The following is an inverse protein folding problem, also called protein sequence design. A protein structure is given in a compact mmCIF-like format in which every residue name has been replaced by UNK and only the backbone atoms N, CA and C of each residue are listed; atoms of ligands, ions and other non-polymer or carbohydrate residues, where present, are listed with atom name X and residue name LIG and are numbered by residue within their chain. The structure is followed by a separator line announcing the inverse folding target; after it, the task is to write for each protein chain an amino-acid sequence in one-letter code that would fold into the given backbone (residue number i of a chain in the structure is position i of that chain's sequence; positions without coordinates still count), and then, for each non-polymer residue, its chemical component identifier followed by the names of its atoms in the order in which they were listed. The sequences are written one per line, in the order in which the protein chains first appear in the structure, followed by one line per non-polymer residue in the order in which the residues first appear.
data_IF_606565590707
#
_entry.id   IF_606565590707
#
_cell.length_a   1.000
_cell.length_b   1.000
_cell.length_c   1.000
_cell.angle_alpha   90.00
_cell.angle_beta   90.00
_cell.angle_gamma   90.00
#
_symmetry.space_group_name_H-M   'P 1'
#
loop_
_entity.id
_entity.type
_entity.pdbx_description
1 polymer ?
#
# COMPACT_ATOMS: atom_id res chain seq x y z
N UNK A 1 17.55 68.96 51.89
CA UNK A 1 19.13 68.10 51.59
C UNK A 1 18.77 66.58 51.56
N UNK A 2 17.94 66.10 52.11
CA UNK A 2 18.11 64.28 52.14
C UNK A 2 17.43 63.62 51.52
N UNK A 3 16.56 64.40 50.64
CA UNK A 3 15.70 63.14 49.31
C UNK A 3 16.93 62.90 47.99
N UNK A 4 17.83 63.84 47.60
CA UNK A 4 18.37 63.74 46.25
C UNK A 4 19.54 62.87 46.74
N UNK A 5 20.03 61.71 47.99
CA UNK A 5 20.87 60.95 47.90
C UNK A 5 20.22 59.62 47.56
N UNK A 6 18.56 59.52 48.07
CA UNK A 6 18.34 58.19 48.01
C UNK A 6 18.22 58.01 46.62
N UNK A 7 17.94 58.59 45.22
CA UNK A 7 17.66 58.50 43.94
C UNK A 7 19.30 57.85 43.53
N UNK A 8 20.21 58.24 43.95
CA UNK A 8 21.77 57.13 43.58
C UNK A 8 21.71 56.07 43.36
N UNK A 9 21.16 55.67 44.91
CA UNK A 9 21.75 53.78 45.39
C UNK A 9 20.71 53.33 44.53
N UNK A 10 19.48 53.81 44.06
CA UNK A 10 18.83 52.77 43.04
C UNK A 10 19.20 52.49 41.80
N UNK A 11 20.20 53.32 41.08
CA UNK A 11 20.24 53.01 40.16
C UNK A 11 21.72 52.11 39.93
N UNK A 12 22.36 51.60 40.95
CA UNK A 12 23.25 50.60 40.85
C UNK A 12 22.94 49.35 41.14
N UNK A 13 22.07 49.07 41.43
CA UNK A 13 21.42 47.44 41.64
C UNK A 13 21.09 46.83 39.81
N UNK A 14 20.88 47.47 39.19
CA UNK A 14 20.04 47.26 38.17
C UNK A 14 21.12 46.60 37.13
N UNK A 15 22.31 46.26 37.19
CA UNK A 15 23.00 45.61 36.33
C UNK A 15 24.48 44.86 36.60
N UNK A 16 24.46 43.40 37.25
CA UNK A 16 25.16 42.50 36.88
C UNK A 16 24.57 41.34 36.21
N UNK A 17 23.36 41.45 36.07
CA UNK A 17 23.05 40.18 35.04
C UNK A 17 23.20 40.17 33.88
N UNK A 18 23.33 41.20 32.92
CA UNK A 18 23.62 40.93 31.76
C UNK A 18 25.71 40.86 31.23
N UNK A 19 26.38 40.85 32.22
CA UNK A 19 27.53 40.82 31.76
C UNK A 19 27.85 38.98 31.95
N UNK A 20 27.27 38.54 32.43
CA UNK A 20 27.64 36.86 32.97
C UNK A 20 26.97 36.11 31.77
N UNK A 21 25.76 36.89 30.93
CA UNK A 21 25.60 35.98 29.94
C UNK A 21 26.01 35.66 28.62
N UNK A 22 26.86 37.24 28.56
CA UNK A 22 28.24 36.81 26.90
C UNK A 22 29.13 36.13 27.30
N UNK A 23 29.27 35.41 28.77
CA UNK A 23 30.64 34.69 28.88
C UNK A 23 29.94 33.22 29.25
N UNK A 24 28.72 33.02 29.04
CA UNK A 24 28.30 31.65 29.19
C UNK A 24 27.86 30.91 28.27
N UNK A 25 29.14 29.88 27.65
CA UNK A 25 29.12 29.22 26.44
C UNK A 25 28.68 28.18 26.68
N UNK A 26 27.35 27.73 28.01
CA UNK A 26 26.22 26.63 28.18
C UNK A 26 25.19 27.03 27.33
N UNK A 27 24.76 28.56 27.16
CA UNK A 27 23.94 28.34 26.29
C UNK A 27 23.97 28.53 24.97
N UNK A 28 25.10 28.70 24.43
CA UNK A 28 25.56 28.51 22.97
C UNK A 28 24.59 26.98 21.94
N UNK A 29 25.39 25.68 23.21
CA UNK A 29 25.03 24.43 22.87
C UNK A 29 23.40 24.34 22.68
N UNK A 30 22.39 24.95 23.49
CA UNK A 30 21.46 24.92 23.33
C UNK A 30 20.76 25.48 22.38
N UNK A 31 21.33 26.40 21.82
CA UNK A 31 21.08 27.48 21.00
C UNK A 31 21.13 26.48 19.64
N UNK A 32 22.48 26.22 19.23
CA UNK A 32 22.21 25.21 18.43
C UNK A 32 21.71 24.05 17.97
N UNK A 33 21.49 23.60 19.26
CA UNK A 33 20.86 22.10 19.92
C UNK A 33 18.86 22.76 19.16
N UNK A 34 18.72 23.61 19.70
CA UNK A 34 17.21 24.35 19.21
C UNK A 34 17.12 24.61 17.73
N UNK A 35 17.78 25.12 16.77
CA UNK A 35 18.23 24.76 15.52
C UNK A 35 18.13 24.23 14.53
N UNK A 36 18.96 22.72 14.98
CA UNK A 36 19.41 22.00 14.19
C UNK A 36 18.68 20.53 15.07
N UNK A 37 17.95 20.43 16.11
CA UNK A 37 16.75 19.68 16.44
C UNK A 37 15.77 19.46 16.05
N UNK A 38 14.88 20.43 15.70
CA UNK A 38 13.85 20.53 14.98
C UNK A 38 14.08 19.62 13.43
N UNK A 39 15.05 20.01 12.88
CA UNK A 39 15.15 19.71 11.43
C UNK A 39 15.80 18.22 11.66
N UNK A 40 16.21 17.73 12.10
CA UNK A 40 16.81 16.89 12.18
C UNK A 40 15.90 15.31 12.85
N UNK A 41 15.09 15.89 13.39
CA UNK A 41 13.69 14.77 13.53
C UNK A 41 12.53 14.79 12.46
N UNK A 42 13.09 16.69 12.12
CA UNK A 42 11.59 16.54 10.88
C UNK A 42 12.05 15.60 9.73
N UNK A 43 13.21 15.29 9.74
CA UNK A 43 14.29 14.36 8.81
C UNK A 43 13.86 12.62 8.96
N UNK A 44 14.40 12.35 10.25
CA UNK A 44 14.11 11.22 10.46
C UNK A 44 12.55 10.87 10.67
N UNK A 45 11.54 11.76 11.14
CA UNK A 45 10.45 11.60 10.68
C UNK A 45 9.64 11.06 9.12
N UNK A 46 10.17 11.85 8.24
CA UNK A 46 10.06 12.29 6.76
C UNK A 46 10.64 10.32 6.06
N UNK A 47 11.99 9.90 6.59
CA UNK A 47 12.71 8.42 6.19
C UNK A 47 11.55 7.54 6.77
N UNK A 48 11.15 7.53 8.20
CA UNK A 48 9.77 6.72 8.16
C UNK A 48 8.87 6.69 7.55
N UNK A 49 8.63 7.69 6.95
CA UNK A 49 7.55 7.81 6.63
C UNK A 49 7.55 7.27 4.81
N UNK A 50 8.58 7.31 4.30
CA UNK A 50 9.02 6.68 3.18
C UNK A 50 9.10 5.17 3.62
N UNK A 51 9.37 4.87 4.60
CA UNK A 51 10.15 3.29 5.02
C UNK A 51 8.58 2.34 4.89
N UNK A 52 7.47 3.85 5.47
CA UNK A 52 5.97 2.32 5.47
C UNK A 52 5.64 2.54 4.28
N UNK A 53 5.69 3.07 3.43
CA UNK A 53 5.04 3.16 1.76
C UNK A 53 5.60 2.26 1.53
N UNK A 54 7.49 2.29 1.42
CA UNK A 54 7.95 1.13 0.84
C UNK A 54 7.83 0.12 1.25
N UNK A 55 7.15 -0.16 2.72
CA UNK A 55 6.97 -1.99 3.22
C UNK A 55 5.88 -1.91 2.94
N UNK A 56 4.96 -1.28 2.68
CA UNK A 56 3.13 -1.40 2.11
C UNK A 56 3.40 -2.09 0.61
N UNK A 57 4.26 -1.68 -0.24
CA UNK A 57 4.60 -1.93 -1.36
C UNK A 57 5.18 -3.21 -1.84
N UNK A 58 6.18 -3.58 -0.65
CA UNK A 58 6.49 -5.06 -0.26
C UNK A 58 5.36 -5.90 -0.01
N UNK A 59 4.80 -5.82 0.98
CA UNK A 59 3.92 -6.40 1.40
C UNK A 59 2.77 -6.78 0.14
N UNK A 60 2.40 -5.82 -0.40
CA UNK A 60 1.65 -6.01 -1.46
C UNK A 60 2.31 -7.15 -3.08
N UNK A 61 3.43 -6.48 -3.08
CA UNK A 61 4.53 -7.59 -4.29
C UNK A 61 4.06 -9.12 -3.74
N UNK A 62 4.62 -9.07 -2.02
CA UNK A 62 4.24 -10.46 -1.41
C UNK A 62 3.00 -11.27 -2.13
N UNK A 63 2.10 -10.58 -1.78
CA UNK A 63 0.63 -10.81 -1.81
C UNK A 63 0.34 -11.28 -3.50
N UNK A 64 0.91 -10.38 -3.83
CA UNK A 64 0.69 -10.56 -5.57
C UNK A 64 1.43 -11.99 -6.05
N UNK A 65 2.49 -11.96 -5.73
CA UNK A 65 3.38 -13.53 -5.98
C UNK A 65 2.76 -14.46 -5.28
N UNK A 66 1.94 -14.55 -4.09
CA UNK A 66 1.09 -15.87 -3.47
C UNK A 66 -0.21 -15.89 -4.45
N UNK A 67 -0.91 -14.67 -4.22
CA UNK A 67 -2.14 -14.85 -5.70
C UNK A 67 -1.99 -15.20 -7.07
N UNK A 68 -0.64 -15.29 -7.37
CA UNK A 68 -0.20 -15.08 -8.71
C UNK A 68 -0.04 -16.89 -8.89
N UNK A 69 0.32 -17.88 -7.74
CA UNK A 69 0.24 -19.24 -7.67
C UNK A 69 -0.85 -19.90 -7.35
N UNK A 70 -2.24 -19.24 -7.16
CA UNK A 70 -3.74 -19.65 -7.07
C UNK A 70 -3.85 -19.81 -8.37
N UNK A 71 -3.41 -18.93 -9.77
CA UNK A 71 -4.10 -18.57 -10.85
C UNK A 71 -3.11 -20.00 -11.30
N UNK A 72 -1.52 -19.52 -11.04
CA UNK A 72 -0.83 -20.77 -12.11
C UNK A 72 -1.09 -22.02 -11.99
N UNK A 73 -1.09 -22.97 -10.46
CA UNK A 73 -1.30 -23.52 -10.16
C UNK A 73 -3.17 -24.35 -10.49
N UNK A 74 -3.79 -23.39 -10.78
CA UNK A 74 -5.35 -23.76 -10.99
C UNK A 74 -6.38 -23.80 -10.26
N UNK A 75 -5.86 -23.79 -8.93
CA UNK A 75 -6.75 -23.25 -7.50
C UNK A 75 -7.73 -22.73 -8.11
N UNK A 76 -7.55 -21.24 -8.62
CA UNK A 76 -8.75 -20.36 -8.15
C UNK A 76 -9.79 -21.04 -9.84
N UNK A 77 -9.43 -22.00 -10.51
CA UNK A 77 -9.96 -21.60 -11.64
C UNK A 77 -10.77 -23.34 -10.86
N UNK A 78 -10.39 -24.36 -10.51
CA UNK A 78 -10.49 -25.76 -10.52
C UNK A 78 -11.59 -25.84 -9.02
N UNK A 79 -11.05 -25.60 -7.92
CA UNK A 79 -11.38 -25.53 -6.76
C UNK A 79 -12.72 -25.00 -6.64
N UNK A 80 -13.56 -25.90 -5.64
CA UNK A 80 -15.17 -25.72 -6.06
C UNK A 80 -15.15 -24.95 -4.40
N UNK A 81 -15.89 -23.53 -4.66
CA UNK A 81 -15.99 -22.40 -3.25
C UNK A 81 -17.02 -23.17 -2.43
N UNK A 82 -17.50 -22.55 -1.29
CA UNK A 82 -18.23 -22.93 -0.57
C UNK A 82 -19.33 -22.92 -0.65
N UNK A 83 -19.63 -21.73 -1.52
CA UNK A 83 -21.41 -21.85 -2.09
C UNK A 83 -21.65 -23.06 -3.10
N UNK A 84 -20.94 -24.06 -3.57
CA UNK A 84 -20.58 -24.79 -4.13
C UNK A 84 -20.61 -24.88 -6.25
N UNK A 85 -19.98 -23.38 -6.52
CA UNK A 85 -19.57 -23.04 -7.96
C UNK A 85 -17.99 -23.38 -7.86
N UNK A 86 -18.05 -24.11 -9.33
CA UNK A 86 -16.73 -24.36 -9.01
C UNK A 86 -15.74 -23.18 -10.15
N UNK A 87 -14.46 -23.16 -9.31
CA UNK A 87 -13.49 -21.49 -9.97
C UNK A 87 -14.91 -20.60 -9.30
N UNK A 88 -13.00 -19.69 -8.54
CA UNK A 88 -13.42 -18.90 -7.64
C UNK A 88 -13.87 -17.09 -8.46
N UNK A 89 -14.47 -16.41 -8.39
CA UNK A 89 -15.34 -15.25 -8.79
C UNK A 89 -14.69 -14.32 -8.25
N UNK A 90 -14.27 -13.45 -8.87
CA UNK A 90 -13.80 -12.16 -9.00
C UNK A 90 -13.89 -11.62 -7.31
N UNK A 91 -15.00 -11.31 -6.49
CA UNK A 91 -15.21 -11.27 -5.09
C UNK A 91 -14.33 -12.89 -4.57
N UNK A 92 -14.84 -13.57 -5.18
CA UNK A 92 -14.13 -14.72 -3.78
C UNK A 92 -12.82 -14.75 -3.77
N UNK A 93 -12.16 -14.80 -5.47
CA UNK A 93 -10.71 -14.56 -5.37
C UNK A 93 -10.45 -13.25 -4.77
N UNK A 94 -10.39 -11.90 -4.74
CA UNK A 94 -10.21 -10.76 -3.63
C UNK A 94 -10.35 -11.68 -2.12
N UNK A 95 -11.39 -12.24 -1.76
CA UNK A 95 -11.67 -13.01 -0.31
C UNK A 95 -10.39 -13.73 0.11
N UNK A 96 -10.29 -14.45 -0.96
CA UNK A 96 -8.74 -16.00 -0.69
C UNK A 96 -7.61 -15.05 -0.63
N UNK A 97 -7.61 -13.61 -1.61
CA UNK A 97 -6.44 -13.03 -1.16
C UNK A 97 -6.29 -12.19 0.19
N UNK A 98 -7.20 -11.79 0.96
CA UNK A 98 -7.91 -11.19 2.22
C UNK A 98 -7.89 -12.10 2.92
N UNK A 99 -8.59 -13.11 3.51
CA UNK A 99 -8.59 -13.74 4.41
C UNK A 99 -8.33 -14.93 4.36
N UNK A 100 -7.80 -15.34 3.61
CA UNK A 100 -7.58 -16.62 2.76
C UNK A 100 -8.36 -17.72 2.52
N UNK A 101 -8.83 -18.78 2.00
CA UNK A 101 -9.66 -20.00 0.92
C UNK A 101 -9.44 -21.51 1.76
N UNK A 102 -11.07 -21.66 1.70
CA UNK A 102 -10.84 -23.07 1.78
C UNK A 102 -11.85 -23.20 1.42
N UNK A 103 -11.73 -24.23 0.33
CA UNK A 103 -12.94 -25.19 -0.65
C UNK A 103 -12.18 -26.67 -0.31
N UNK A 104 -12.76 -27.50 -1.67
CA UNK A 104 -12.38 -28.32 -2.40
C UNK A 104 -11.77 -28.70 -3.57
N UNK A 105 -10.92 -29.12 -4.22
CA UNK A 105 -10.38 -29.75 -4.88
C UNK A 105 -11.37 -30.99 -5.73
N UNK A 106 -11.30 -30.84 -7.07
CA UNK A 106 -12.38 -31.98 -8.33
C UNK A 106 -11.69 -33.03 -7.80
N UNK A 107 -10.72 -33.56 -7.02
CA UNK A 107 -10.50 -34.71 -6.54
C UNK A 107 -11.22 -35.04 -5.14
N UNK A 108 -11.59 -34.12 -5.01
CA UNK A 108 -12.53 -33.79 -3.03
C UNK A 108 -11.34 -34.00 -2.32
N UNK A 109 -10.21 -33.11 -2.51
CA UNK A 109 -9.30 -33.21 -1.41
C UNK A 109 -9.60 -31.51 -1.02
N UNK A 110 -9.40 -31.30 0.07
CA UNK A 110 -9.28 -30.44 0.80
C UNK A 110 -8.42 -29.44 0.58
N UNK A 111 -8.43 -27.95 -0.09
CA UNK A 111 -7.69 -27.46 -0.32
C UNK A 111 -8.01 -25.95 0.76
N UNK A 112 -7.16 -25.55 1.22
CA UNK A 112 -6.96 -24.51 2.03
C UNK A 112 -5.89 -23.34 1.63
N UNK A 113 -6.15 -22.08 1.71
CA UNK A 113 -4.70 -21.30 1.95
C UNK A 113 -4.54 -20.42 2.60
N UNK A 114 -4.21 -19.91 3.50
CA UNK A 114 -3.40 -18.78 4.22
C UNK A 114 -3.89 -17.51 3.45
N UNK A 115 -4.15 -16.27 4.50
CA UNK A 115 -4.80 -14.75 4.19
C UNK A 115 -3.81 -14.33 3.39
N UNK A 116 -3.45 -13.85 2.18
CA UNK A 116 -2.11 -13.77 1.40
C UNK A 116 -1.62 -11.69 2.03
N UNK A 117 -2.21 -11.62 2.08
CA UNK A 117 -3.04 -9.99 2.77
C UNK A 117 -2.57 -9.56 3.87
N UNK A 118 -1.54 -9.13 4.32
CA UNK A 118 -1.08 -8.31 6.13
C UNK A 118 -2.12 -7.87 6.49
N UNK A 119 -2.19 -8.47 7.68
CA UNK A 119 -3.41 -7.25 8.26
C UNK A 119 -3.24 -5.75 8.83
N UNK A 120 -1.79 -5.13 8.27
CA UNK A 120 -1.73 -3.71 7.99
C UNK A 120 -2.76 -3.40 6.70
N UNK A 121 -3.04 -4.26 5.96
CA UNK A 121 -3.89 -3.77 4.56
C UNK A 121 -5.18 -4.13 4.51
N UNK A 122 -6.01 -3.12 4.72
CA UNK A 122 -7.45 -3.20 4.40
C UNK A 122 -7.88 -3.68 3.32
N UNK A 123 -8.81 -4.79 2.84
CA UNK A 123 -9.01 -5.45 1.96
C UNK A 123 -10.01 -4.50 1.34
N UNK A 124 -10.81 -3.41 2.01
CA UNK A 124 -11.61 -2.98 1.39
C UNK A 124 -10.84 -2.07 0.11
N UNK A 125 -9.42 -1.63 0.79
CA UNK A 125 -8.91 -0.67 -0.37
C UNK A 125 -7.98 -1.28 -1.58
N UNK A 126 -8.35 -2.51 -1.72
CA UNK A 126 -7.61 -3.82 -2.46
C UNK A 126 -8.77 -3.80 -3.64
N UNK A 127 -7.75 -3.40 -4.78
CA UNK A 127 -8.28 -3.59 -5.94
C UNK A 127 -7.84 -4.81 -6.86
N UNK A 128 -8.48 -5.90 -7.23
CA UNK A 128 -7.66 -6.87 -8.19
C UNK A 128 -7.85 -6.84 -9.97
N UNK A 129 -6.84 -6.50 -10.17
CA UNK A 129 -7.42 -6.92 -11.86
C UNK A 129 -6.67 -7.97 -12.69
N UNK A 130 -6.94 -9.17 -13.03
CA UNK A 130 -6.70 -10.18 -13.48
C UNK A 130 -7.21 -9.94 -15.66
N UNK A 131 -5.86 -9.68 -16.16
CA UNK A 131 -6.07 -9.83 -17.70
C UNK A 131 -5.44 -10.77 -18.24
N UNK A 132 -5.79 -11.18 -19.63
CA UNK A 132 -4.92 -12.42 -20.16
C UNK A 132 -4.61 -12.05 -21.70
N UNK A 133 -3.49 -12.44 -22.14
CA UNK A 133 -3.17 -11.71 -23.23
C UNK A 133 -2.61 -13.20 -23.92
N UNK A 134 -2.60 -13.10 -25.51
CA UNK A 134 -2.23 -14.42 -26.47
C UNK A 134 -0.89 -14.52 -26.60
N UNK A 135 0.04 -13.00 -26.30
CA UNK A 135 1.35 -13.17 -26.61
C UNK A 135 1.85 -12.08 -25.33
N UNK A 136 3.20 -12.20 -25.21
CA UNK A 136 4.20 -10.81 -24.39
C UNK A 136 3.94 -9.91 -25.15
N UNK A 137 3.95 -9.69 -26.18
CA UNK A 137 4.22 -8.53 -27.30
C UNK A 137 2.77 -7.83 -27.58
N UNK A 138 1.57 -8.08 -26.70
CA UNK A 138 0.37 -7.93 -26.71
C UNK A 138 0.15 -6.89 -25.23
N UNK A 139 0.52 -6.10 -24.89
CA UNK A 139 0.73 -5.12 -23.73
C UNK A 139 -0.45 -4.98 -23.30
N UNK A 140 -1.65 -5.64 -23.18
CA UNK A 140 -3.17 -5.74 -22.81
C UNK A 140 -2.78 -5.46 -21.24
N UNK A 141 -1.80 -5.46 -20.58
CA UNK A 141 -1.49 -5.10 -18.94
C UNK A 141 -1.65 -3.65 -18.66
N UNK A 142 -2.59 -3.08 -19.65
CA UNK A 142 -2.71 -1.52 -19.29
C UNK A 142 -3.00 -1.48 -17.83
N UNK A 143 -2.55 -0.68 -17.24
CA UNK A 143 -2.96 -0.53 -15.83
C UNK A 143 -4.26 0.01 -15.57
N UNK A 144 -5.14 -0.65 -15.12
CA UNK A 144 -6.59 -0.16 -14.75
C UNK A 144 -6.83 1.53 -14.60
N UNK A 145 -7.66 2.24 -15.42
CA UNK A 145 -8.07 3.63 -14.90
C UNK A 145 -8.89 3.46 -14.20
N UNK A 146 -8.38 4.57 -12.88
CA UNK A 146 -9.27 4.84 -11.84
C UNK A 146 -9.94 5.89 -12.46
N UNK A 147 -11.24 6.00 -11.93
CA UNK A 147 -12.42 7.26 -12.26
C UNK A 147 -13.26 7.23 -10.72
N UNK A 148 -12.81 8.41 -10.91
CA UNK A 148 -13.49 9.27 -9.26
C UNK A 148 -14.41 10.41 -9.51
N UNK A 149 -15.35 10.36 -8.90
CA UNK A 149 -16.33 11.82 -9.04
C UNK A 149 -15.58 13.05 -8.00
N UNK A 150 -16.95 14.16 -8.07
CA UNK A 150 -16.46 15.34 -7.75
C UNK A 150 -15.85 15.50 -6.37
N UNK A 151 -16.51 14.49 -5.49
CA UNK A 151 -15.54 14.53 -4.10
C UNK A 151 -14.22 13.90 -4.34
N UNK A 152 -13.89 12.89 -5.07
CA UNK A 152 -12.56 12.36 -5.33
C UNK A 152 -13.12 10.98 -4.51
N UNK A 153 -14.27 10.44 -4.72
CA UNK A 153 -14.63 8.96 -4.50
C UNK A 153 -14.05 8.22 -5.47
N UNK A 154 -13.81 7.04 -5.22
CA UNK A 154 -13.69 6.02 -6.03
C UNK A 154 -15.13 5.69 -6.70
N UNK A 155 -15.18 6.04 -8.10
CA UNK A 155 -16.51 5.26 -8.21
C UNK A 155 -16.55 3.96 -10.06
N UNK A 156 -15.75 3.93 -10.15
CA UNK A 156 -15.17 2.87 -11.30
C UNK A 156 -13.56 2.47 -10.91
N UNK A 157 -13.24 1.15 -11.01
CA UNK A 157 -11.83 0.68 -11.58
C UNK A 157 -11.37 -0.38 -12.80
N UNK A 158 -12.34 0.29 -13.29
CA UNK A 158 -12.21 -0.13 -15.27
C UNK A 158 -11.21 -1.37 -15.11
N UNK A 159 -11.33 -2.74 -13.63
CA UNK A 159 -10.41 -3.84 -13.57
C UNK A 159 -11.32 -5.21 -14.21
N UNK A 160 -10.95 -5.88 -14.91
CA UNK A 160 -10.93 -7.22 -15.28
C UNK A 160 -10.98 -8.35 -14.86
N UNK A 161 -11.57 -9.39 -14.52
CA UNK A 161 -11.45 -10.58 -13.98
C UNK A 161 -11.38 -11.98 -14.93
N UNK A 162 -10.05 -12.13 -16.03
CA UNK A 162 -10.69 -12.92 -17.17
C UNK A 162 -8.68 -13.52 -16.58
N UNK A 163 -9.45 -14.64 -15.73
CA UNK A 163 -7.95 -15.81 -16.04
C UNK A 163 -8.35 -17.07 -16.90
N UNK A 164 -9.33 -16.94 -17.77
CA UNK A 164 -9.91 -18.04 -18.41
C UNK A 164 -8.78 -18.79 -19.57
N UNK A 165 -8.26 -19.70 -19.55
CA UNK A 165 -6.86 -20.59 -20.51
C UNK A 165 -8.62 -20.91 -21.32
N UNK A 166 -8.99 -20.46 -22.67
CA UNK A 166 -9.77 -20.46 -23.42
C UNK A 166 -9.62 -22.21 -23.80
N UNK A 167 -10.55 -22.75 -23.98
CA UNK A 167 -10.38 -24.27 -24.27
C UNK A 167 -9.90 -24.30 -25.99
N UNK A 168 -8.91 -24.79 -26.39
CA UNK A 168 -8.07 -24.74 -27.44
C UNK A 168 -6.30 -23.78 -27.65
N UNK A 169 -6.24 -23.16 -26.56
CA UNK A 169 -5.32 -22.01 -26.51
C UNK A 169 -4.18 -22.17 -25.34
N UNK A 170 -3.40 -22.85 -26.08
CA UNK A 170 -2.30 -23.69 -24.75
C UNK A 170 -1.21 -22.12 -24.85
N UNK A 171 -1.40 -22.00 -23.52
CA UNK A 171 -0.10 -20.78 -22.89
C UNK A 171 -0.55 -19.46 -23.10
N UNK A 172 -1.52 -18.83 -22.36
CA UNK A 172 -1.99 -17.86 -22.06
C UNK A 172 -1.50 -17.63 -20.74
N UNK A 173 -0.73 -15.91 -21.44
CA UNK A 173 -0.18 -15.24 -20.12
C UNK A 173 -0.91 -14.75 -19.41
N UNK A 174 -1.29 -14.48 -18.32
CA UNK A 174 -2.21 -14.00 -17.09
C UNK A 174 -1.20 -12.87 -16.82
N UNK A 175 -1.39 -11.69 -16.50
CA UNK A 175 -0.72 -10.09 -15.62
C UNK A 175 -1.97 -10.14 -14.78
N UNK A 176 -1.73 -10.68 -13.44
CA UNK A 176 -2.47 -10.17 -11.98
C UNK A 176 -1.74 -8.96 -11.67
N UNK A 177 -2.83 -8.12 -11.51
CA UNK A 177 -2.59 -6.51 -10.51
C UNK A 177 -3.26 -6.41 -9.43
N UNK A 178 -2.55 -6.02 -8.23
CA UNK A 178 -2.87 -6.29 -7.15
C UNK A 178 -2.79 -4.79 -6.67
N UNK A 179 -3.91 -3.73 -6.43
CA UNK A 179 -3.89 -2.39 -6.86
C UNK A 179 -4.65 -1.93 -5.37
N UNK A 180 -3.42 -1.07 -4.67
CA UNK A 180 -3.72 -0.79 -3.07
C UNK A 180 -3.96 1.12 -2.68
N UNK A 181 -5.12 1.64 -2.45
CA UNK A 181 -5.26 2.50 -2.01
C UNK A 181 -4.78 2.83 -0.79
N UNK A 182 -3.41 3.24 -0.19
CA UNK A 182 -2.79 3.72 0.99
C UNK A 182 -3.07 5.18 0.73
N UNK A 183 -3.93 4.99 2.08
CA UNK A 183 -4.01 6.81 2.58
C UNK A 183 -2.57 7.07 3.80
N UNK A 184 -1.96 7.99 2.55
CA UNK A 184 -0.99 8.41 2.88
C UNK A 184 -1.15 9.72 3.97
N UNK A 185 -1.45 10.84 3.55
CA UNK A 185 -1.72 11.95 3.93
C UNK A 185 -0.74 12.88 3.46
N UNK A 186 -0.38 13.94 3.69
CA UNK A 186 0.66 14.96 3.55
C UNK A 186 1.83 14.60 4.78
N UNK A 187 3.11 14.24 4.31
CA UNK A 187 4.32 13.88 5.09
C UNK A 187 4.73 14.97 5.76
N UNK A 188 5.41 14.74 6.55
CA UNK A 188 6.71 15.98 7.47
C UNK A 188 7.05 16.61 6.44
N UNK A 189 7.38 18.20 6.83
CA UNK A 189 8.03 19.44 6.23
C UNK A 189 6.72 19.59 4.91
N UNK A 190 5.88 18.82 4.71
CA UNK A 190 5.41 19.27 2.96
C UNK A 190 5.39 18.13 2.49
N UNK A 191 6.46 16.97 2.48
CA UNK A 191 6.56 15.80 1.51
C UNK A 191 5.35 15.27 1.27
N UNK A 192 5.15 15.50 0.01
CA UNK A 192 3.85 15.25 -0.78
C UNK A 192 4.40 13.92 -1.47
N UNK A 193 4.00 13.14 -0.78
CA UNK A 193 3.78 11.48 -1.80
C UNK A 193 2.40 10.84 -1.96
N UNK A 194 1.43 11.85 -2.31
CA UNK A 194 -0.02 11.35 -3.19
C UNK A 194 0.14 11.67 -4.50
N UNK A 195 -0.44 10.43 -4.72
CA UNK A 195 -1.16 10.58 -6.32
C UNK A 195 -2.50 10.38 -6.66
N UNK A 196 -3.01 10.33 -5.81
CA UNK A 196 -4.43 10.12 -6.17
C UNK A 196 -5.50 10.83 -5.21
N UNK A 197 -6.70 10.90 -5.74
CA UNK A 197 -7.28 11.94 -4.20
C UNK A 197 -7.77 11.27 -3.68
N UNK A 198 -8.68 12.21 -2.38
CA UNK A 198 -8.68 12.06 -1.04
C UNK A 198 -7.29 11.47 -0.31
N UNK A 199 -6.16 12.17 -0.28
CA UNK A 199 -4.90 12.13 -0.06
C UNK A 199 -4.04 10.48 -0.22
N UNK A 200 -4.93 9.74 -1.34
CA UNK A 200 -4.30 8.40 -1.12
C UNK A 200 -3.04 8.27 -1.98
N UNK A 201 -2.49 6.96 -2.09
CA UNK A 201 -1.20 6.88 -2.59
C UNK A 201 -1.93 5.08 -3.32
N UNK A 202 -1.63 5.11 -5.32
CA UNK A 202 -1.97 4.26 -5.61
C UNK A 202 -0.92 3.31 -5.20
N UNK A 203 -0.36 2.00 -4.80
CA UNK A 203 0.32 0.97 -4.90
C UNK A 203 -0.05 0.23 -6.17
N UNK A 204 0.85 -0.11 -6.76
CA UNK A 204 0.67 -1.61 -7.89
C UNK A 204 1.65 -2.59 -7.55
N UNK A 205 1.10 -3.71 -7.69
CA UNK A 205 2.05 -4.88 -7.63
C UNK A 205 1.35 -5.61 -8.63
N UNK A 206 2.54 -6.22 -9.99
CA UNK A 206 2.21 -6.79 -11.28
C UNK A 206 2.63 -8.55 -11.03
N UNK A 207 2.07 -9.10 -11.24
CA UNK A 207 2.54 -10.50 -11.57
C UNK A 207 2.37 -11.28 -13.16
N UNK A 208 3.17 -11.29 -13.43
CA UNK A 208 3.05 -12.15 -15.19
C UNK A 208 3.61 -13.27 -15.57
N UNK A 209 2.69 -14.34 -15.76
CA UNK A 209 3.22 -15.85 -15.61
C UNK A 209 1.79 -16.63 -16.85
N UNK A 210 2.33 -17.54 -17.26
CA UNK A 210 1.80 -18.28 -18.52
C UNK A 210 1.26 -19.42 -17.12
N UNK A 211 -0.02 -19.85 -17.06
CA UNK A 211 -1.01 -20.76 -16.56
C UNK A 211 -0.93 -22.26 -17.28
N UNK A 212 -1.06 -22.88 -16.56
CA UNK A 212 -1.12 -24.27 -16.69
C UNK A 212 -2.18 -25.10 -17.43
N UNK A 213 -2.46 -25.94 -18.34
CA UNK A 213 -3.29 -26.51 -19.01
C UNK A 213 -4.02 -27.30 -17.57
N UNK A 214 -4.99 -26.79 -17.21
CA UNK A 214 -5.74 -27.43 -16.72
C UNK A 214 -7.14 -28.58 -17.24
N UNK A 215 -7.26 -29.37 -16.55
CA UNK A 215 -8.75 -30.12 -17.16
C UNK A 215 -9.82 -29.47 -16.84
N UNK A 216 -10.59 -28.74 -17.46
CA UNK A 216 -11.94 -28.35 -17.26
C UNK A 216 -12.53 -29.23 -17.06
N UNK A 217 -13.76 -29.36 -16.28
CA UNK A 217 -14.96 -30.17 -16.19
C UNK A 217 -16.02 -29.53 -17.12
N UNK A 218 -16.51 -30.88 -18.10
CA UNK A 218 -17.86 -29.99 -19.02
C UNK A 218 -18.55 -29.33 -18.49
N UNK A 219 -18.95 -28.93 -17.27
CA UNK A 219 -19.83 -28.54 -16.38
C UNK A 219 -19.06 -27.23 -16.44
N UNK A 220 -18.04 -26.66 -16.64
CA UNK A 220 -17.52 -25.49 -15.81
C UNK A 220 -17.65 -24.41 -17.03
N UNK A 221 -18.22 -23.25 -17.00
CA UNK A 221 -18.44 -22.15 -17.55
C UNK A 221 -17.54 -21.69 -18.11
N UNK A 222 -16.61 -21.34 -17.17
CA UNK A 222 -15.23 -20.54 -16.48
C UNK A 222 -14.41 -21.17 -16.50
N UNK A 223 -13.78 -21.88 -17.67
CA UNK A 223 -12.52 -22.43 -17.14
C UNK A 223 -11.25 -22.17 -18.30
#
# INVERSE_FOLDING_TARGET
MAILRSINRARRAICPFGKNLWKNRAGTAIMEFAIVGPVFIAFLLALMYTMLIYLAQQMLETAAEGAGRLLLTGVAQTTQASNGTVGLSASDFKNAICNGFSGTSPSGEAVSTPALLPAMLECSRLTVNVTTASSYNVTSATAPTFTYDSDGILVSTGTGYNHQSGGSGKNRIVALQLIYLLPTGKGPMGLNLINEPNANRKLVATSVFTTEDYTCNASQTSC
#
